data_IF_714638387563
#
_entry.id   IF_714638387563
#
_cell.length_a   1.000
_cell.length_b   1.000
_cell.length_c   1.000
_cell.angle_alpha   90.00
_cell.angle_beta   90.00
_cell.angle_gamma   90.00
#
_symmetry.space_group_name_H-M   'P 1'
#
loop_
_entity.id
_entity.type
_entity.pdbx_description
1 polymer ?
#
# COMPACT_ATOMS: atom_id res chain seq x y z
N UNK A 1 -11.14 3.51 95.02
CA UNK A 1 -10.68 4.94 95.74
C UNK A 1 -9.75 5.62 95.11
N UNK A 2 -9.68 7.32 95.04
CA UNK A 2 -9.06 8.34 94.88
C UNK A 2 -9.29 8.70 93.11
N UNK A 3 -9.90 9.41 93.20
CA UNK A 3 -9.63 11.13 93.02
C UNK A 3 -9.51 11.57 91.73
N UNK A 4 -9.79 12.56 91.04
CA UNK A 4 -10.13 13.29 90.25
C UNK A 4 -9.57 14.51 90.27
N UNK A 5 -8.68 15.19 89.53
CA UNK A 5 -7.78 16.26 89.11
C UNK A 5 -8.31 16.93 87.72
N UNK A 6 -8.93 17.57 87.55
CA UNK A 6 -9.27 18.60 86.27
C UNK A 6 -7.86 19.65 85.90
N UNK A 7 -7.55 19.47 85.08
CA UNK A 7 -6.84 20.70 84.55
C UNK A 7 -6.91 21.01 83.24
N UNK A 8 -8.19 22.35 83.12
CA UNK A 8 -8.09 23.03 82.25
C UNK A 8 -6.99 24.09 81.52
N UNK A 9 -6.78 23.68 80.43
CA UNK A 9 -5.45 25.38 80.11
C UNK A 9 -5.89 25.15 78.59
N UNK A 10 -6.64 26.67 78.56
CA UNK A 10 -6.95 27.28 77.28
C UNK A 10 -6.02 27.35 76.40
N UNK A 11 -5.80 26.72 75.26
CA UNK A 11 -5.26 26.94 74.10
C UNK A 11 -5.97 28.17 72.98
N UNK A 12 -5.64 29.44 72.85
CA UNK A 12 -6.77 30.39 72.25
C UNK A 12 -5.64 29.67 70.83
N UNK A 13 -6.28 29.34 69.98
CA UNK A 13 -5.76 29.09 68.50
C UNK A 13 -5.91 30.24 67.77
N UNK A 14 -4.91 30.57 66.93
CA UNK A 14 -4.38 31.74 66.05
C UNK A 14 -4.87 31.16 64.67
N UNK A 15 -5.90 31.42 64.05
CA UNK A 15 -6.34 30.89 63.03
C UNK A 15 -5.39 32.13 62.01
N UNK A 16 -4.31 31.67 61.77
CA UNK A 16 -3.46 32.23 60.51
C UNK A 16 -4.14 31.47 58.91
N UNK A 17 -5.26 32.29 58.51
CA UNK A 17 -5.80 31.54 57.46
C UNK A 17 -4.49 31.90 56.21
N UNK A 18 -3.76 30.69 55.89
CA UNK A 18 -3.37 30.59 54.36
C UNK A 18 -3.85 30.39 53.05
N UNK A 19 -4.18 31.66 52.61
CA UNK A 19 -4.59 31.38 51.49
C UNK A 19 -3.72 31.21 50.42
N UNK A 20 -3.67 29.86 49.99
CA UNK A 20 -3.00 29.17 49.21
C UNK A 20 -3.85 29.15 47.99
N UNK A 21 -3.70 29.92 47.54
CA UNK A 21 -4.61 30.18 46.28
C UNK A 21 -3.64 29.27 45.05
N UNK A 22 -4.02 28.14 45.49
CA UNK A 22 -3.21 26.91 43.94
C UNK A 22 -4.16 27.58 42.90
N UNK A 23 -3.17 28.03 42.26
CA UNK A 23 -2.92 28.34 41.22
C UNK A 23 -3.03 26.80 40.17
N UNK A 24 -4.17 26.65 39.80
CA UNK A 24 -4.88 25.01 39.29
C UNK A 24 -4.11 25.74 37.62
N UNK A 25 -2.83 25.07 37.14
CA UNK A 25 -2.50 25.04 36.56
C UNK A 25 -3.37 24.30 35.12
N UNK A 26 -4.43 25.54 34.41
CA UNK A 26 -4.95 25.20 33.75
C UNK A 26 -4.29 24.65 32.21
N UNK A 27 -4.42 23.35 32.15
CA UNK A 27 -3.54 22.89 31.41
C UNK A 27 -4.52 23.13 30.15
N UNK A 28 -4.08 23.93 29.29
CA UNK A 28 -4.82 24.15 27.73
C UNK A 28 -5.50 22.82 27.50
N UNK A 29 -6.92 22.37 27.01
CA UNK A 29 -6.89 21.08 26.83
C UNK A 29 -7.12 21.02 25.07
N UNK A 30 -6.22 20.42 24.56
CA UNK A 30 -6.22 20.65 22.97
C UNK A 30 -7.62 19.99 22.40
N UNK A 31 -8.03 21.21 21.66
CA UNK A 31 -9.06 20.99 20.84
C UNK A 31 -8.82 20.44 19.67
N UNK A 32 -9.51 18.85 19.26
CA UNK A 32 -9.77 18.53 18.17
C UNK A 32 -11.05 18.93 17.42
N UNK A 33 -10.63 18.89 15.73
CA UNK A 33 -11.58 19.01 14.80
C UNK A 33 -11.62 18.15 14.20
N UNK A 34 -13.26 17.84 13.51
CA UNK A 34 -13.79 16.31 13.22
C UNK A 34 -12.86 16.39 11.37
N UNK A 35 -12.68 15.76 10.71
CA UNK A 35 -12.48 15.70 9.17
C UNK A 35 -13.00 14.24 8.98
N UNK A 36 -13.26 14.20 7.75
CA UNK A 36 -14.13 13.43 6.76
C UNK A 36 -13.42 13.23 5.46
N UNK A 37 -13.06 11.79 5.08
CA UNK A 37 -12.43 11.47 3.95
C UNK A 37 -13.34 10.61 3.25
N UNK A 38 -13.74 10.77 1.82
CA UNK A 38 -14.26 10.06 1.32
C UNK A 38 -13.60 9.38 -0.02
N UNK A 39 -13.52 8.56 -0.47
CA UNK A 39 -11.99 7.76 -0.94
C UNK A 39 -13.02 7.08 -2.39
N UNK A 40 -12.50 7.31 -3.01
CA UNK A 40 -12.80 6.76 -4.33
C UNK A 40 -11.44 6.42 -5.55
N UNK A 41 -11.58 5.51 -6.24
CA UNK A 41 -10.69 5.42 -7.75
C UNK A 41 -10.59 6.61 -8.46
N UNK A 42 -9.60 7.27 -9.44
CA UNK A 42 -10.13 7.89 -10.46
C UNK A 42 -10.90 7.16 -11.63
N UNK A 43 -11.59 7.51 -12.41
CA UNK A 43 -12.29 7.03 -13.45
C UNK A 43 -11.80 6.54 -14.31
N UNK A 44 -10.42 6.68 -15.44
CA UNK A 44 -9.29 6.79 -15.49
C UNK A 44 -8.45 4.43 -15.48
N UNK A 45 -9.30 4.48 -14.31
CA UNK A 45 -7.86 3.80 -13.62
C UNK A 45 -8.74 1.90 -13.99
N UNK A 46 -9.50 1.97 -14.31
CA UNK A 46 -10.66 0.59 -14.48
C UNK A 46 -9.69 -0.97 -15.07
N UNK A 47 -8.87 -0.63 -16.25
CA UNK A 47 -7.84 -1.11 -16.98
C UNK A 47 -6.50 -0.58 -17.49
N UNK A 48 -5.25 -1.21 -16.73
CA UNK A 48 -4.74 -1.41 -17.14
C UNK A 48 -4.25 -1.20 -18.34
N UNK A 49 -3.77 0.29 -18.93
CA UNK A 49 -3.66 -0.05 -20.57
C UNK A 49 -2.06 -0.79 -21.22
N UNK A 50 -2.95 -1.80 -22.25
CA UNK A 50 -1.71 -2.58 -22.34
C UNK A 50 -0.52 -1.84 -23.08
N UNK A 51 0.68 -1.76 -23.02
CA UNK A 51 1.31 -1.39 -23.82
C UNK A 51 2.10 -2.69 -23.98
N UNK A 52 2.36 -3.31 -25.36
CA UNK A 52 2.81 -4.28 -25.94
C UNK A 52 4.48 -4.26 -26.13
N UNK A 53 6.02 -4.62 -25.97
CA UNK A 53 6.57 -4.44 -26.16
C UNK A 53 7.29 -5.43 -27.64
N UNK A 54 7.58 -4.49 -29.31
CA UNK A 54 7.64 -5.54 -30.24
C UNK A 54 8.35 -5.75 -30.32
N UNK A 55 8.54 -7.10 -30.59
CA UNK A 55 9.38 -8.39 -31.04
C UNK A 55 8.58 -8.91 -32.65
N UNK A 56 8.55 -8.59 -33.19
CA UNK A 56 8.40 -9.03 -34.78
C UNK A 56 6.83 -9.49 -34.90
N UNK A 57 5.61 -8.15 -35.68
CA UNK A 57 3.91 -8.98 -35.78
C UNK A 57 3.51 -9.67 -35.04
N UNK A 58 3.21 -8.62 -34.02
CA UNK A 58 1.55 -8.40 -33.39
C UNK A 58 0.23 -7.93 -34.12
N UNK A 59 -0.80 -8.83 -33.68
CA UNK A 59 -2.26 -8.44 -34.14
C UNK A 59 -2.36 -7.27 -33.15
N UNK A 60 -3.00 -6.03 -33.95
CA UNK A 60 -2.71 -4.84 -33.26
C UNK A 60 -3.65 -4.97 -32.27
N UNK A 61 -3.21 -3.93 -31.29
CA UNK A 61 -3.95 -4.22 -29.83
C UNK A 61 -5.37 -4.00 -29.60
N UNK A 62 -6.25 -4.62 -30.04
CA UNK A 62 -7.77 -4.36 -29.23
C UNK A 62 -7.34 -3.70 -28.02
N UNK A 63 -7.53 -2.24 -28.33
CA UNK A 63 -7.78 -1.38 -27.31
C UNK A 63 -9.46 -1.43 -27.27
N UNK A 64 -9.46 -2.30 -25.88
CA UNK A 64 -10.67 -2.62 -25.30
C UNK A 64 -11.08 -1.38 -24.79
N UNK A 65 -11.86 -0.22 -24.96
CA UNK A 65 -12.45 1.08 -24.31
C UNK A 65 -12.96 0.56 -23.29
N UNK A 66 -11.84 1.25 -22.12
CA UNK A 66 -12.21 1.48 -20.74
C UNK A 66 -13.61 1.72 -20.53
N UNK A 67 -14.31 1.02 -20.40
CA UNK A 67 -16.09 1.11 -19.60
C UNK A 67 -15.46 1.86 -18.41
N UNK A 68 -16.72 2.69 -18.39
CA UNK A 68 -16.75 3.46 -17.44
C UNK A 68 -17.57 2.27 -16.14
N UNK A 69 -16.00 1.99 -15.41
CA UNK A 69 -16.77 0.88 -14.35
C UNK A 69 -16.84 1.77 -13.10
N UNK A 70 -18.05 2.12 -12.39
CA UNK A 70 -18.00 1.92 -11.15
C UNK A 70 -17.99 0.81 -10.38
N UNK A 71 -16.74 0.30 -10.52
CA UNK A 71 -16.35 -1.09 -9.34
C UNK A 71 -16.17 -0.15 -8.33
N UNK A 72 -16.85 -0.56 -7.39
CA UNK A 72 -16.64 -0.16 -5.90
C UNK A 72 -15.57 -0.21 -5.37
N UNK A 73 -14.31 0.39 -4.62
CA UNK A 73 -13.08 0.20 -3.78
C UNK A 73 -12.96 -0.76 -3.54
N UNK A 74 -13.84 -1.44 -2.63
CA UNK A 74 -13.60 -3.00 -2.26
C UNK A 74 -13.50 -3.86 -2.67
N UNK A 75 -13.85 -3.95 -4.13
CA UNK A 75 -14.25 -4.62 -5.39
C UNK A 75 -12.11 -4.88 -6.23
N UNK A 76 -11.89 -3.92 -6.00
CA UNK A 76 -10.49 -3.59 -5.93
C UNK A 76 -9.43 -3.76 -5.10
N UNK A 77 -9.28 -3.12 -3.89
CA UNK A 77 -8.92 -3.36 -3.07
C UNK A 77 -9.87 -4.17 -1.75
N UNK A 78 -8.48 -4.50 -0.53
CA UNK A 78 -8.69 -4.79 0.58
C UNK A 78 -8.54 -3.89 1.55
N UNK A 79 -7.65 -2.92 1.25
CA UNK A 79 -6.72 -2.77 2.36
C UNK A 79 -6.31 -1.35 2.21
N UNK A 80 -7.26 -0.50 3.15
CA UNK A 80 -6.29 1.22 2.75
C UNK A 80 -5.57 1.47 4.55
N UNK A 81 -4.21 1.99 3.44
CA UNK A 81 -3.45 2.36 4.61
C UNK A 81 -3.57 3.96 4.83
N UNK A 82 -4.09 4.40 6.01
CA UNK A 82 -4.11 5.89 6.23
C UNK A 82 -3.15 6.41 7.24
N UNK A 83 -2.46 7.02 6.77
CA UNK A 83 -1.05 7.58 7.24
C UNK A 83 -1.19 9.52 7.48
N UNK A 84 -1.00 9.76 8.54
CA UNK A 84 -0.74 11.51 9.00
C UNK A 84 0.38 11.64 9.29
N UNK A 85 0.74 12.69 8.94
CA UNK A 85 2.52 13.57 9.13
C UNK A 85 1.75 14.75 9.48
N UNK A 86 2.84 15.88 10.24
CA UNK A 86 2.58 16.76 10.82
C UNK A 86 3.40 17.45 9.35
N UNK A 87 3.07 18.71 8.94
CA UNK A 87 3.66 19.35 7.87
C UNK A 87 4.39 20.16 8.28
N UNK A 88 5.70 19.93 8.95
CA UNK A 88 7.16 21.07 9.42
C UNK A 88 8.31 20.35 8.49
N UNK A 89 9.07 21.29 8.91
CA UNK A 89 10.46 20.72 8.21
C UNK A 89 11.21 19.55 8.50
N UNK A 90 10.31 18.87 10.21
CA UNK A 90 11.13 17.22 10.12
C UNK A 90 9.59 16.82 10.20
N UNK A 91 9.16 16.41 9.31
CA UNK A 91 7.77 15.72 9.51
C UNK A 91 7.58 14.47 10.70
N UNK A 92 6.75 14.54 11.55
CA UNK A 92 6.13 13.87 12.61
C UNK A 92 5.00 13.28 11.80
N UNK A 93 5.60 11.44 12.32
CA UNK A 93 4.46 10.81 12.59
C UNK A 93 3.37 10.87 13.35
N UNK A 94 2.17 11.18 13.12
CA UNK A 94 1.20 12.06 13.68
C UNK A 94 -0.04 10.07 13.96
N UNK A 95 -0.29 9.68 12.81
CA UNK A 95 -1.09 8.75 12.90
C UNK A 95 -0.95 7.87 11.79
N UNK A 96 -0.84 6.31 12.07
CA UNK A 96 -0.91 5.00 10.84
C UNK A 96 -2.25 4.34 11.72
N UNK A 97 -3.25 4.12 10.87
CA UNK A 97 -4.30 3.43 10.37
C UNK A 97 -4.42 2.51 9.68
N UNK A 98 -4.64 0.83 9.63
CA UNK A 98 -5.02 0.21 8.30
C UNK A 98 -6.48 0.12 8.40
N UNK A 99 -7.27 0.06 7.66
CA UNK A 99 -8.50 -0.23 7.58
C UNK A 99 -8.76 -1.52 6.30
N UNK A 100 -9.22 -2.57 6.97
CA UNK A 100 -9.05 -3.72 6.16
C UNK A 100 -10.73 -3.92 6.11
N UNK A 101 -11.41 -4.59 4.72
CA UNK A 101 -12.77 -4.59 4.08
C UNK A 101 -12.91 -6.11 4.60
N UNK A 102 -14.20 -5.87 5.29
CA UNK A 102 -14.96 -7.02 5.85
C UNK A 102 -16.34 -6.93 5.18
N UNK A 103 -16.62 -8.24 4.63
CA UNK A 103 -17.48 -8.39 3.94
C UNK A 103 -18.62 -8.92 4.71
N UNK A 104 -18.87 -9.15 5.61
CA UNK A 104 -19.47 -9.28 7.00
C UNK A 104 -20.17 -7.91 7.59
N UNK A 105 -19.26 -7.36 7.75
CA UNK A 105 -19.59 -6.06 8.17
C UNK A 105 -20.05 -5.16 7.41
N UNK A 106 -21.58 -5.15 7.18
CA UNK A 106 -22.19 -4.35 6.18
C UNK A 106 -22.87 -2.80 6.40
N UNK A 107 -22.27 -2.62 8.04
CA UNK A 107 -22.29 -0.95 8.25
C UNK A 107 -20.86 -0.34 8.00
N UNK A 108 -20.00 -0.77 7.91
CA UNK A 108 -18.69 0.21 7.74
C UNK A 108 -18.63 0.12 6.54
N UNK A 109 -18.59 1.57 5.83
CA UNK A 109 -18.36 2.18 4.73
C UNK A 109 -16.41 1.99 4.53
N UNK A 110 -16.44 1.04 3.93
CA UNK A 110 -14.53 1.00 3.85
C UNK A 110 -14.22 2.20 3.26
N UNK A 111 -14.60 3.20 2.22
CA UNK A 111 -14.59 4.06 1.47
C UNK A 111 -14.91 5.19 2.13
N UNK A 112 -15.06 5.75 3.09
CA UNK A 112 -15.25 6.67 4.23
C UNK A 112 -14.47 6.39 5.56
N UNK A 113 -13.88 7.34 5.91
CA UNK A 113 -12.16 7.68 6.87
C UNK A 113 -12.81 8.78 7.28
N UNK A 114 -13.03 8.67 9.30
CA UNK A 114 -13.78 9.61 9.93
C UNK A 114 -12.25 9.63 10.93
N UNK A 115 -11.51 10.98 11.29
CA UNK A 115 -10.55 11.12 11.95
C UNK A 115 -10.96 12.62 12.89
N UNK A 116 -10.17 12.98 13.58
CA UNK A 116 -10.25 14.28 14.47
C UNK A 116 -8.73 14.58 14.80
N UNK A 117 -8.21 15.95 14.76
CA UNK A 117 -6.67 16.12 14.89
C UNK A 117 -6.94 17.76 15.55
N UNK A 118 -6.40 17.87 16.33
CA UNK A 118 -5.54 19.15 16.86
C UNK A 118 -5.51 20.53 15.31
N UNK A 119 -5.49 21.92 16.00
CA UNK A 119 -5.00 22.71 15.19
C UNK A 119 -3.75 22.63 14.34
N UNK A 120 -3.51 22.71 12.98
CA UNK A 120 -2.44 22.56 12.27
C UNK A 120 -2.36 22.22 10.88
N UNK A 121 -0.72 22.07 10.60
CA UNK A 121 -0.83 22.00 8.87
C UNK A 121 -0.52 20.12 8.59
N UNK A 122 -1.30 19.49 7.58
CA UNK A 122 -0.87 18.29 7.51
C UNK A 122 -0.96 17.41 6.39
N UNK A 123 0.07 16.30 6.72
CA UNK A 123 -0.42 15.84 5.18
C UNK A 123 -0.59 14.65 5.13
N UNK A 124 -1.95 14.00 4.87
CA UNK A 124 -2.63 13.24 4.88
C UNK A 124 -1.95 11.73 3.65
N UNK A 125 -1.67 10.83 3.65
CA UNK A 125 -1.38 9.57 2.55
C UNK A 125 -2.31 8.41 2.77
N UNK A 126 -3.11 8.22 1.50
CA UNK A 126 -4.01 7.11 1.47
C UNK A 126 -3.18 5.84 0.23
N UNK A 127 -3.12 4.63 0.73
CA UNK A 127 -2.39 3.80 0.67
C UNK A 127 -3.38 2.72 0.12
N UNK A 128 -4.27 2.23 -1.05
CA UNK A 128 -4.80 1.59 -0.93
C UNK A 128 -4.52 0.23 -2.13
N UNK A 129 -4.52 -1.21 -1.30
CA UNK A 129 -3.90 -2.49 -2.01
C UNK A 129 -4.18 -3.52 -1.32
N UNK A 130 -4.14 -4.88 -2.04
CA UNK A 130 -4.28 -6.04 -1.66
C UNK A 130 -3.21 -6.67 -1.27
N UNK A 131 -2.29 -6.40 -0.90
CA UNK A 131 -0.73 -6.76 -0.36
C UNK A 131 -0.60 -7.46 1.46
N UNK A 132 -0.37 -8.48 1.41
CA UNK A 132 -0.91 -8.71 2.56
C UNK A 132 1.11 -8.54 3.50
N UNK A 133 1.01 -8.32 4.59
CA UNK A 133 2.11 -7.66 5.40
C UNK A 133 2.90 -6.56 4.94
N UNK A 134 1.89 -5.35 4.48
CA UNK A 134 2.53 -3.72 4.19
C UNK A 134 3.05 -3.17 5.39
N UNK A 135 4.42 -3.33 5.43
CA UNK A 135 4.89 -2.23 7.18
C UNK A 135 5.48 -1.20 6.80
N UNK A 136 5.37 0.08 7.40
CA UNK A 136 5.41 1.15 7.30
C UNK A 136 6.42 1.48 8.56
N UNK A 137 7.92 2.05 7.88
CA UNK A 137 9.27 2.41 8.93
C UNK A 137 9.27 3.89 8.41
N UNK A 138 9.44 4.72 9.63
CA UNK A 138 9.76 6.12 8.90
C UNK A 138 8.61 6.73 7.42
N UNK A 139 8.60 7.29 6.85
CA UNK A 139 7.72 7.61 5.60
C UNK A 139 8.08 5.93 4.16
N UNK A 140 8.49 5.06 4.22
CA UNK A 140 9.03 3.99 3.49
C UNK A 140 7.64 3.09 3.90
N UNK A 141 7.15 2.12 3.21
CA UNK A 141 6.62 1.37 2.87
C UNK A 141 7.03 0.17 2.52
N UNK A 142 7.31 -1.25 2.86
CA UNK A 142 8.02 -2.14 3.11
C UNK A 142 6.84 -3.38 2.37
N UNK A 143 6.64 -4.19 1.30
CA UNK A 143 6.07 -5.03 0.81
C UNK A 143 6.12 -6.68 0.95
N UNK A 144 6.18 -7.72 1.13
CA UNK A 144 6.39 -9.00 0.78
C UNK A 144 6.20 -9.32 -0.68
N UNK A 145 5.15 -8.89 -1.09
CA UNK A 145 4.33 -9.01 -2.43
C UNK A 145 3.46 -7.91 -2.58
N UNK A 146 4.24 -7.02 -3.44
CA UNK A 146 3.68 -5.83 -4.32
C UNK A 146 1.99 -6.12 -5.16
N UNK A 147 1.04 -5.74 -4.84
CA UNK A 147 -0.28 -6.10 -5.66
C UNK A 147 -0.63 -4.61 -6.24
N UNK A 148 -2.01 -4.96 -7.21
CA UNK A 148 -2.22 -3.50 -7.46
C UNK A 148 -2.47 -2.91 -6.29
N UNK A 149 -2.08 -1.20 -6.76
CA UNK A 149 -1.57 -0.63 -5.37
C UNK A 149 -2.12 0.86 -5.99
N UNK A 150 -2.46 1.17 -5.33
CA UNK A 150 -3.07 3.44 -5.40
C UNK A 150 -3.10 4.09 -4.69
N UNK A 151 -2.86 5.19 -4.87
CA UNK A 151 -2.08 6.52 -3.74
C UNK A 151 -2.87 7.27 -4.07
N UNK A 152 -2.90 8.54 -3.10
CA UNK A 152 -3.16 10.05 -2.98
C UNK A 152 -2.64 10.46 -1.71
N UNK A 153 -1.88 11.99 -1.81
CA UNK A 153 -1.44 12.70 -0.80
C UNK A 153 -2.31 14.20 -0.77
N UNK A 154 -3.02 14.27 0.14
CA UNK A 154 -3.22 15.88 0.45
C UNK A 154 -2.72 16.55 2.08
N UNK A 155 -2.46 17.71 1.47
CA UNK A 155 -2.28 18.26 2.81
C UNK A 155 -3.61 19.43 2.88
N UNK A 156 -3.59 19.85 4.21
CA UNK A 156 -5.00 20.24 4.75
C UNK A 156 -4.15 20.79 6.16
N UNK A 157 -4.65 22.25 6.22
CA UNK A 157 -5.12 23.26 7.29
C UNK A 157 -5.88 23.04 7.76
N UNK A 158 -5.73 22.08 9.32
CA UNK A 158 -6.82 22.07 10.57
C UNK A 158 -7.19 22.91 11.01
N UNK A 159 -8.28 24.05 10.86
CA UNK A 159 -8.80 24.65 11.87
C UNK A 159 -10.41 25.50 12.45
N UNK A 160 -10.91 24.58 12.06
CA UNK A 160 -12.34 25.13 11.90
C UNK A 160 -13.02 24.09 12.77
N UNK A 161 -14.35 24.14 13.31
CA UNK A 161 -15.18 23.36 14.34
C UNK A 161 -15.87 22.62 13.45
N UNK A 162 -16.45 23.11 12.40
CA UNK A 162 -16.96 22.14 11.67
C UNK A 162 -16.50 20.89 10.72
N UNK A 163 -17.36 19.68 10.46
CA UNK A 163 -16.65 18.68 9.98
C UNK A 163 -15.86 18.79 8.68
N UNK A 164 -14.33 18.94 8.53
CA UNK A 164 -13.97 19.32 6.53
C UNK A 164 -14.19 17.83 6.25
N UNK A 165 -15.16 17.75 5.01
CA UNK A 165 -15.41 17.07 4.34
C UNK A 165 -14.19 16.68 2.90
N UNK A 166 -13.70 15.68 2.72
CA UNK A 166 -12.79 15.80 1.57
C UNK A 166 -12.72 15.00 0.55
N UNK A 167 -13.14 14.96 -0.42
CA UNK A 167 -12.98 13.74 -1.64
C UNK A 167 -11.19 13.48 -1.77
N UNK A 168 -10.68 11.98 -1.94
CA UNK A 168 -9.78 11.78 -2.30
C UNK A 168 -9.76 10.89 -3.56
N UNK A 169 -9.23 11.01 -4.37
CA UNK A 169 -9.12 10.39 -6.02
C UNK A 169 -7.67 9.90 -5.84
N UNK A 170 -8.12 8.42 -5.69
CA UNK A 170 -6.51 7.48 -5.71
C UNK A 170 -6.41 6.95 -6.84
N UNK A 171 -4.40 7.41 -7.25
CA UNK A 171 -4.34 6.98 -8.51
C UNK A 171 -3.65 5.59 -8.65
N UNK A 172 -3.17 4.64 -9.71
CA UNK A 172 -2.67 3.31 -9.71
C UNK A 172 -1.10 4.24 -9.82
N UNK A 173 -0.60 3.90 -8.92
CA UNK A 173 1.40 3.65 -8.81
C UNK A 173 1.99 2.96 -8.96
N UNK A 174 1.71 1.78 -9.36
CA UNK A 174 2.36 0.25 -10.05
C UNK A 174 2.16 0.35 -11.28
N UNK A 175 3.29 0.01 -11.79
CA UNK A 175 3.50 -1.12 -13.35
C UNK A 175 3.21 -2.45 -13.08
N UNK A 176 2.73 -3.60 -13.79
CA UNK A 176 2.19 -4.64 -13.84
C UNK A 176 2.79 -4.90 -15.25
N UNK A 177 4.07 -6.35 -14.72
CA UNK A 177 5.20 -7.02 -16.06
C UNK A 177 4.17 -8.17 -15.79
N UNK A 178 3.77 -8.48 -17.33
CA UNK A 178 3.09 -9.82 -17.87
C UNK A 178 4.42 -10.74 -18.77
N UNK A 179 4.34 -12.00 -18.14
CA UNK A 179 5.54 -12.88 -19.19
C UNK A 179 3.90 -13.85 -19.76
N UNK A 180 4.02 -14.31 -20.79
CA UNK A 180 2.69 -15.43 -21.32
C UNK A 180 3.32 -16.24 -21.88
N UNK A 181 3.41 -17.14 -21.55
CA UNK A 181 4.15 -18.72 -22.04
C UNK A 181 2.99 -19.03 -23.12
N UNK A 182 2.85 -19.14 -24.39
CA UNK A 182 2.30 -19.28 -25.13
C UNK A 182 2.21 -21.02 -25.81
N UNK A 183 3.32 -21.68 -25.05
CA UNK A 183 3.60 -23.58 -25.29
C UNK A 183 2.32 -24.20 -24.60
N UNK A 184 1.48 -25.29 -24.33
CA UNK A 184 1.08 -25.71 -23.14
C UNK A 184 2.02 -26.32 -21.97
N UNK A 185 1.27 -26.42 -21.01
CA UNK A 185 1.31 -26.89 -19.51
C UNK A 185 2.33 -28.21 -20.15
N UNK A 186 3.22 -28.34 -19.45
CA UNK A 186 3.84 -30.15 -19.76
C UNK A 186 3.80 -30.63 -18.74
N UNK A 187 3.75 -32.21 -18.63
CA UNK A 187 3.06 -32.84 -17.22
C UNK A 187 4.55 -33.36 -16.74
N UNK A 188 5.48 -32.66 -17.29
CA UNK A 188 7.21 -33.15 -16.98
C UNK A 188 7.63 -31.53 -15.62
N UNK A 189 6.55 -30.70 -16.12
CA UNK A 189 6.75 -29.11 -15.39
C UNK A 189 6.52 -28.90 -14.00
N UNK A 190 7.08 -28.58 -12.79
CA UNK A 190 6.90 -28.85 -11.46
C UNK A 190 6.77 -27.15 -10.80
N UNK A 191 7.66 -26.25 -12.33
CA UNK A 191 7.31 -24.47 -11.10
C UNK A 191 8.06 -23.56 -12.17
N UNK A 192 7.75 -22.75 -12.60
CA UNK A 192 8.16 -21.51 -13.30
C UNK A 192 8.73 -20.42 -12.24
N UNK A 193 9.90 -20.06 -12.37
CA UNK A 193 10.31 -18.98 -11.35
C UNK A 193 10.65 -17.68 -12.49
N UNK A 194 10.45 -17.04 -11.53
CA UNK A 194 10.89 -15.20 -12.32
C UNK A 194 12.33 -14.63 -11.17
N UNK A 195 13.64 -14.64 -11.43
CA UNK A 195 14.90 -14.12 -10.82
C UNK A 195 14.79 -12.11 -11.00
N UNK A 196 14.39 -12.01 -10.16
CA UNK A 196 14.14 -10.15 -11.04
C UNK A 196 15.27 -9.05 -10.16
N UNK A 197 15.97 -8.70 -11.20
CA UNK A 197 17.01 -7.79 -10.38
C UNK A 197 16.16 -6.53 -10.73
N UNK A 198 16.72 -5.64 -9.96
CA UNK A 198 16.12 -4.34 -9.61
C UNK A 198 14.83 -3.83 -9.44
N UNK A 199 13.62 -4.39 -9.28
CA UNK A 199 12.79 -4.44 -8.76
C UNK A 199 12.47 -3.63 -7.22
N UNK A 200 11.46 -2.29 -7.64
CA UNK A 200 11.11 -1.54 -6.09
C UNK A 200 9.92 -2.07 -5.64
N UNK A 201 10.37 -3.20 -4.30
CA UNK A 201 8.97 -3.60 -3.25
C UNK A 201 9.28 -2.74 -2.04
N UNK A 202 9.38 -1.47 -2.39
CA UNK A 202 9.13 -0.34 -1.41
C UNK A 202 8.60 0.66 -1.62
N UNK A 203 7.84 1.52 -1.03
CA UNK A 203 7.58 2.67 -1.64
C UNK A 203 7.57 4.17 -0.37
N UNK A 204 8.29 5.36 -1.12
CA UNK A 204 8.31 6.46 0.20
C UNK A 204 7.03 6.59 -0.04
N UNK A 205 6.47 7.02 1.04
CA UNK A 205 4.91 7.56 0.42
C UNK A 205 4.71 9.11 0.98
N UNK A 206 6.05 9.82 1.10
CA UNK A 206 6.40 11.14 0.79
C UNK A 206 6.36 11.93 -0.51
N UNK A 207 6.60 11.21 -1.24
CA UNK A 207 7.16 10.81 -2.52
C UNK A 207 6.20 10.52 -3.41
N UNK A 208 5.82 8.78 -3.26
CA UNK A 208 5.12 8.51 -4.07
C UNK A 208 5.65 7.49 -5.25
N UNK A 209 6.94 7.50 -4.66
CA UNK A 209 7.95 6.87 -6.06
C UNK A 209 8.46 5.56 -4.73
N UNK A 210 8.85 4.65 -6.05
CA UNK A 210 9.11 3.29 -5.63
C UNK A 210 10.77 3.71 -5.31
N UNK A 211 11.44 2.51 -4.28
CA UNK A 211 12.67 2.28 -3.65
C UNK A 211 13.42 0.70 -4.63
N UNK A 212 14.32 0.90 -5.17
CA UNK A 212 14.73 -0.52 -5.37
C UNK A 212 15.08 -1.21 -4.26
N UNK A 213 15.64 -2.43 -4.33
CA UNK A 213 15.99 -3.06 -3.15
C UNK A 213 17.13 -3.82 -4.21
N UNK A 214 18.38 -3.62 -3.19
CA UNK A 214 19.95 -4.36 -3.82
C UNK A 214 19.70 -5.94 -4.06
N UNK A 215 18.85 -6.59 -3.66
CA UNK A 215 18.85 -7.94 -3.59
C UNK A 215 17.59 -8.46 -5.02
N UNK A 216 18.32 -9.27 -5.52
CA UNK A 216 17.28 -9.86 -6.46
C UNK A 216 15.92 -10.88 -6.02
N UNK A 217 14.34 -10.73 -6.40
CA UNK A 217 13.46 -11.21 -5.80
C UNK A 217 13.25 -12.21 -6.69
N UNK A 218 13.48 -13.66 -5.81
CA UNK A 218 12.40 -14.89 -6.80
C UNK A 218 10.80 -14.96 -6.48
N UNK A 219 10.27 -14.99 -7.55
CA UNK A 219 9.13 -15.65 -7.56
C UNK A 219 8.64 -16.30 -8.26
N UNK A 220 8.40 -17.91 -7.59
CA UNK A 220 7.82 -19.25 -7.93
C UNK A 220 6.66 -19.53 -7.98
N UNK A 221 6.17 -20.05 -9.20
CA UNK A 221 4.65 -20.47 -9.39
C UNK A 221 4.78 -22.01 -9.69
N UNK A 222 4.30 -22.86 -8.87
CA UNK A 222 3.91 -24.34 -8.88
C UNK A 222 2.54 -24.68 -9.50
N UNK A 223 3.04 -25.40 -10.51
CA UNK A 223 1.63 -26.21 -11.36
C UNK A 223 1.29 -27.33 -10.91
N UNK A 224 -0.21 -27.17 -11.27
CA UNK A 224 -0.80 -28.19 -10.47
C UNK A 224 -1.24 -28.76 -11.46
N UNK A 225 -1.91 -30.16 -11.26
CA UNK A 225 -1.74 -31.06 -12.38
C UNK A 225 -3.00 -30.85 -13.01
N UNK A 226 -3.96 -30.31 -12.66
CA UNK A 226 -5.41 -29.93 -13.73
C UNK A 226 -5.10 -28.08 -14.92
N UNK A 227 -3.74 -27.84 -14.50
CA UNK A 227 -3.24 -26.71 -15.59
C UNK A 227 -2.33 -27.44 -16.23
N UNK A 228 -2.01 -28.96 -16.35
CA UNK A 228 -1.06 -29.36 -17.69
C UNK A 228 -2.44 -29.52 -18.93
N UNK A 229 -1.62 -29.17 -20.22
CA UNK A 229 -2.62 -29.08 -21.29
C UNK A 229 -2.86 -27.41 -21.47
N UNK A 230 -3.10 -26.79 -20.59
CA UNK A 230 -3.07 -25.28 -20.80
C UNK A 230 -2.46 -24.56 -21.48
N UNK A 231 -3.17 -23.23 -22.15
CA UNK A 231 -1.85 -22.62 -23.49
C UNK A 231 -2.19 -21.21 -22.51
N UNK A 232 -1.23 -20.53 -23.15
CA UNK A 232 -0.98 -18.86 -22.83
C UNK A 232 -1.36 -18.75 -21.14
N UNK A 233 -0.81 -19.55 -20.99
CA UNK A 233 -0.33 -19.03 -19.09
C UNK A 233 0.48 -17.70 -18.82
N UNK A 234 0.00 -17.14 -17.82
CA UNK A 234 0.23 -15.42 -17.79
C UNK A 234 1.22 -15.60 -16.40
N UNK A 235 2.07 -15.13 -16.60
CA UNK A 235 2.63 -15.01 -15.32
C UNK A 235 3.19 -13.41 -14.88
N UNK A 236 2.96 -13.07 -13.86
CA UNK A 236 2.97 -11.75 -13.75
C UNK A 236 3.33 -11.16 -12.01
N UNK A 237 3.87 -10.11 -11.99
CA UNK A 237 4.17 -9.31 -11.00
C UNK A 237 3.64 -7.68 -11.16
N UNK A 238 4.25 -6.86 -9.78
CA UNK A 238 4.00 -5.22 -10.15
C UNK A 238 5.32 -5.07 -9.07
N UNK A 239 5.57 -3.80 -9.67
CA UNK A 239 6.72 -2.85 -8.84
C UNK A 239 6.32 -1.53 -8.92
N UNK A 240 6.91 -1.05 -7.77
CA UNK A 240 6.53 0.38 -7.79
C UNK A 240 7.83 1.02 -8.83
N UNK A 241 7.80 2.30 -9.47
CA UNK A 241 8.30 3.01 -10.51
C UNK A 241 9.61 3.66 -9.60
N UNK A 242 10.74 3.62 -9.06
CA UNK A 242 11.79 4.25 -8.91
C UNK A 242 12.13 5.81 -9.46
N UNK A 243 12.42 6.98 -9.19
CA UNK A 243 12.63 8.14 -10.01
C UNK A 243 13.70 8.05 -10.79
N UNK A 244 14.76 7.47 -11.05
CA UNK A 244 15.70 6.77 -11.52
C UNK A 244 16.03 5.46 -11.80
N UNK A 245 16.84 5.17 -13.02
CA UNK A 245 17.54 3.57 -13.14
C UNK A 245 16.05 2.75 -12.88
N UNK A 246 15.11 3.07 -13.67
CA UNK A 246 13.89 2.31 -13.27
C UNK A 246 14.25 1.01 -14.24
N UNK A 247 15.12 0.33 -14.54
CA UNK A 247 15.24 -0.59 -15.37
C UNK A 247 15.31 -1.90 -14.69
N UNK A 248 14.12 -3.19 -15.11
CA UNK A 248 14.34 -4.29 -14.44
C UNK A 248 15.20 -5.36 -15.29
N UNK A 249 15.42 -6.24 -14.90
CA UNK A 249 16.00 -7.73 -15.63
C UNK A 249 15.31 -8.69 -14.99
N UNK A 250 15.08 -9.99 -15.81
CA UNK A 250 14.11 -10.75 -15.11
C UNK A 250 15.07 -12.38 -16.17
N UNK A 251 14.93 -13.59 -15.16
CA UNK A 251 16.00 -14.58 -15.73
C UNK A 251 14.44 -15.12 -15.15
N UNK A 252 13.43 -16.02 -16.51
CA UNK A 252 12.86 -17.17 -16.68
C UNK A 252 13.08 -18.53 -16.33
N UNK A 253 12.69 -19.09 -15.53
CA UNK A 253 13.01 -20.29 -15.20
C UNK A 253 12.23 -21.40 -15.36
N UNK A 254 11.84 -22.55 -16.35
CA UNK A 254 10.93 -23.49 -16.11
C UNK A 254 11.74 -24.77 -15.53
N UNK A 255 11.28 -25.23 -14.54
CA UNK A 255 11.95 -26.59 -13.62
C UNK A 255 11.04 -27.71 -13.91
N UNK A 256 11.79 -28.81 -14.18
CA UNK A 256 10.84 -30.18 -14.41
C UNK A 256 10.71 -30.36 -12.84
N UNK A 257 9.81 -31.42 -12.90
CA UNK A 257 9.80 -32.73 -11.95
C UNK A 257 10.95 -33.10 -10.64
N UNK A 258 12.31 -33.14 -11.79
CA UNK A 258 13.80 -33.98 -11.04
C UNK A 258 13.89 -32.77 -10.23
N UNK A 259 14.00 -31.14 -10.19
CA UNK A 259 14.35 -30.47 -9.82
C UNK A 259 15.78 -29.31 -11.15
N UNK A 260 15.38 -30.11 -12.25
CA UNK A 260 16.30 -29.47 -13.19
C UNK A 260 16.02 -28.70 -14.21
N UNK A 261 16.47 -27.24 -14.86
CA UNK A 261 16.03 -26.38 -15.34
C UNK A 261 15.70 -27.32 -16.99
N UNK A 262 14.47 -26.75 -17.67
CA UNK A 262 14.33 -27.62 -18.68
C UNK A 262 14.98 -26.19 -19.72
N UNK A 263 14.38 -25.20 -19.04
CA UNK A 263 14.55 -23.37 -19.82
C UNK A 263 14.55 -22.53 -19.50
N UNK A 264 15.83 -21.76 -19.54
CA UNK A 264 16.05 -20.71 -19.17
C UNK A 264 16.31 -19.41 -20.15
N UNK A 265 15.13 -18.20 -19.78
CA UNK A 265 15.60 -17.21 -20.73
C UNK A 265 16.23 -16.05 -20.08
N UNK A 266 16.80 -15.11 -19.98
CA UNK A 266 16.95 -13.80 -19.28
C UNK A 266 16.33 -12.57 -20.47
N UNK A 267 15.42 -11.94 -19.82
CA UNK A 267 15.00 -11.02 -20.26
C UNK A 267 15.85 -9.24 -19.08
N UNK A 268 16.40 -8.69 -20.36
CA UNK A 268 16.99 -7.53 -19.90
C UNK A 268 16.41 -6.11 -20.18
N UNK A 269 16.52 -5.10 -19.40
CA UNK A 269 15.83 -3.62 -20.00
C UNK A 269 14.39 -3.65 -19.86
N UNK A 270 13.76 -4.05 -19.12
CA UNK A 270 12.15 -4.00 -18.84
C UNK A 270 11.85 -2.20 -18.14
N UNK A 271 11.40 -1.59 -19.04
CA UNK A 271 11.17 -0.20 -18.14
C UNK A 271 9.68 -0.32 -17.76
N UNK A 272 9.38 -0.49 -16.21
CA UNK A 272 8.05 0.05 -15.98
C UNK A 272 7.72 1.22 -15.97
N UNK A 273 6.28 1.77 -16.38
CA UNK A 273 5.37 2.63 -16.62
C UNK A 273 4.63 3.32 -15.09
N UNK A 274 4.20 3.35 -15.18
CA UNK A 274 3.46 3.92 -14.07
C UNK A 274 2.09 3.50 -14.58
N UNK A 275 1.21 2.84 -13.89
CA UNK A 275 -0.17 2.48 -14.45
C UNK A 275 -0.14 1.82 -15.81
N UNK A 276 0.89 1.05 -15.80
CA UNK A 276 0.78 0.51 -17.63
C UNK A 276 0.90 -1.18 -17.27
N UNK A 277 0.54 -1.79 -18.30
CA UNK A 277 0.83 -3.18 -18.22
C UNK A 277 1.92 -3.52 -19.29
N UNK A 278 3.12 -4.29 -18.82
CA UNK A 278 3.90 -4.16 -19.85
C UNK A 278 4.32 -5.69 -20.08
N UNK A 279 3.75 -6.02 -21.47
CA UNK A 279 3.58 -8.18 -21.42
C UNK A 279 4.43 -7.74 -22.66
N UNK A 280 5.28 -8.63 -22.39
CA UNK A 280 6.42 -9.69 -23.13
C UNK A 280 6.10 -11.08 -23.57
N UNK A 281 5.71 -10.90 -24.75
CA UNK A 281 4.85 -12.04 -25.28
C UNK A 281 6.00 -12.75 -25.81
N UNK A 282 5.46 -14.02 -25.92
CA UNK A 282 6.06 -15.24 -26.51
C UNK A 282 7.23 -15.93 -25.88
N UNK A 283 7.67 -16.09 -25.00
CA UNK A 283 8.07 -17.72 -24.43
C UNK A 283 7.78 -18.90 -24.66
N UNK A 284 8.34 -19.28 -26.31
CA UNK A 284 7.89 -20.91 -27.05
C UNK A 284 8.98 -21.69 -25.95
N UNK A 285 8.20 -22.71 -25.20
CA UNK A 285 9.22 -23.76 -24.80
C UNK A 285 9.20 -24.59 -25.90
N UNK A 286 8.91 -24.62 -26.97
CA UNK A 286 9.70 -26.20 -27.88
C UNK A 286 10.92 -26.11 -28.38
N UNK A 287 11.36 -27.07 -27.75
CA UNK A 287 12.92 -27.49 -28.30
C UNK A 287 12.65 -27.84 -30.14
N UNK A 288 13.81 -27.02 -30.06
CA UNK A 288 13.91 -27.36 -31.83
C UNK A 288 14.70 -28.36 -31.70
N UNK A 289 14.12 -29.78 -31.95
CA UNK A 289 14.62 -31.02 -32.40
C UNK A 289 15.68 -30.97 -33.47
#
# INVERSE_FOLDING_TARGET
>A
MRKKVFFALGCVLYLTGCDSSSLEKVIPQTKFFPIQFSIQMEKEIVSFPTRSIPNNVIPEPTVSKAGESDAELNEICSTIEYVVFKNEDTPALIKHKQFTYNPTDLDADFSCIYDSLPQGDYKFYFLAHNSKNAVLSGSTFSFDSISDTFYEMISLYIDVAEITNKDVSLQRIVSRIEFMATDSVSDILKQFDMEIDGISNQLDIATGQGIKIPDKQILSYTFKNNEIGEVNKVHSFYTFIPPTDNKIAVRLSAIAKNDEPIRERQIDNIIPEKNKIIQIGRASCRERV
#
